data_IF_243214711423
#
_entry.id   IF_243214711423
#
_cell.length_a   1.000
_cell.length_b   1.000
_cell.length_c   1.000
_cell.angle_alpha   90.00
_cell.angle_beta   90.00
_cell.angle_gamma   90.00
#
_symmetry.space_group_name_H-M   'P 1'
#
loop_
_entity.id
_entity.type
_entity.pdbx_description
1 polymer ?
#
# COMPACT_ATOMS: atom_id res chain seq x y z
N UNK A 1 4.79 -52.19 9.89
CA UNK A 1 5.57 -51.13 9.40
C UNK A 1 4.55 -49.82 8.63
N UNK A 2 4.89 -49.22 8.80
CA UNK A 2 3.79 -47.94 8.53
C UNK A 2 4.59 -47.47 6.90
N UNK A 3 4.46 -47.63 5.65
CA UNK A 3 5.13 -46.83 4.50
C UNK A 3 4.97 -45.56 4.43
N UNK A 4 5.84 -44.77 4.68
CA UNK A 4 6.09 -43.21 4.60
C UNK A 4 5.52 -42.84 3.23
N UNK A 5 4.85 -42.20 2.56
CA UNK A 5 3.84 -41.80 1.04
C UNK A 5 5.42 -40.73 0.80
N UNK A 6 5.54 -40.56 -0.42
CA UNK A 6 6.72 -39.73 -1.09
C UNK A 6 6.07 -38.28 -0.95
N UNK A 7 6.67 -37.03 -0.80
CA UNK A 7 6.15 -35.32 -0.47
C UNK A 7 6.17 -35.76 -2.06
N UNK A 8 4.71 -34.99 -2.27
CA UNK A 8 3.90 -34.29 -3.46
C UNK A 8 5.03 -33.25 -3.47
N UNK A 9 5.42 -32.96 -5.02
CA UNK A 9 5.60 -31.89 -5.39
C UNK A 9 4.56 -30.67 -5.43
N UNK A 10 5.24 -29.45 -4.58
CA UNK A 10 4.39 -28.45 -3.95
C UNK A 10 4.57 -27.61 -5.33
N UNK A 11 3.13 -27.73 -6.04
CA UNK A 11 2.49 -26.55 -7.03
C UNK A 11 3.39 -25.19 -6.67
N UNK A 12 4.15 -24.55 -7.20
CA UNK A 12 5.04 -23.35 -7.02
C UNK A 12 4.22 -22.34 -7.57
N UNK A 13 2.73 -23.15 -9.09
CA UNK A 13 1.91 -21.90 -9.81
C UNK A 13 0.72 -21.24 -8.38
N UNK A 14 0.88 -21.84 -7.61
CA UNK A 14 -0.20 -21.29 -6.43
C UNK A 14 -0.29 -20.46 -5.50
N UNK A 15 1.58 -19.84 -5.55
CA UNK A 15 2.31 -18.65 -4.66
C UNK A 15 1.74 -17.51 -5.04
N UNK A 16 0.94 -16.62 -4.86
CA UNK A 16 0.56 -15.46 -5.28
C UNK A 16 2.14 -14.75 -5.17
N UNK A 17 2.56 -14.66 -5.96
CA UNK A 17 3.73 -13.40 -6.02
C UNK A 17 3.78 -12.09 -5.16
N UNK A 18 4.33 -12.14 -4.63
CA UNK A 18 4.53 -11.02 -3.62
C UNK A 18 5.64 -9.61 -4.51
N UNK A 19 5.08 -9.55 -5.57
CA UNK A 19 5.38 -8.20 -6.77
C UNK A 19 4.72 -7.31 -6.70
N UNK A 20 5.42 -6.34 -6.68
CA UNK A 20 4.07 -5.17 -6.64
C UNK A 20 3.91 -4.88 -8.01
N UNK A 21 2.83 -4.29 -8.36
CA UNK A 21 2.40 -3.82 -9.63
C UNK A 21 3.06 -2.62 -10.03
N UNK A 22 4.05 -2.90 -11.14
CA UNK A 22 4.96 -1.60 -11.84
C UNK A 22 4.12 -0.78 -12.46
N UNK A 23 3.07 -0.60 -13.04
CA UNK A 23 2.12 0.28 -13.41
C UNK A 23 1.61 1.44 -12.65
N UNK A 24 1.25 2.67 -12.81
CA UNK A 24 0.31 3.12 -11.75
C UNK A 24 -1.25 2.64 -11.90
N UNK A 25 -1.68 2.81 -10.96
CA UNK A 25 -3.24 1.95 -10.68
C UNK A 25 -3.97 2.57 -11.39
N UNK A 26 -4.03 3.47 -12.31
CA UNK A 26 -5.24 4.15 -12.78
C UNK A 26 -5.31 2.92 -14.34
N UNK A 27 -3.58 3.12 -14.75
CA UNK A 27 -3.36 2.07 -16.17
C UNK A 27 -3.29 0.86 -15.82
N UNK A 28 -3.72 0.26 -14.46
CA UNK A 28 -3.29 -1.17 -14.08
C UNK A 28 -4.98 -1.72 -14.31
N UNK A 29 -5.85 -0.59 -13.46
CA UNK A 29 -7.27 -1.20 -13.46
C UNK A 29 -8.31 -1.26 -14.97
N UNK A 30 -7.54 0.00 -15.82
CA UNK A 30 -7.59 0.31 -16.85
C UNK A 30 -7.15 -0.86 -17.90
N UNK A 31 -6.02 -1.60 -17.50
CA UNK A 31 -5.38 -2.67 -18.14
C UNK A 31 -4.80 -1.74 -19.50
N UNK A 32 -3.95 -0.30 -19.28
CA UNK A 32 -3.47 0.28 -20.39
C UNK A 32 -1.60 0.12 -20.07
N UNK A 33 -1.20 0.63 -20.93
CA UNK A 33 -0.01 0.77 -21.08
C UNK A 33 0.53 2.23 -20.65
N UNK A 34 1.33 1.33 -19.45
CA UNK A 34 2.31 2.68 -18.49
C UNK A 34 3.03 3.12 -18.80
N UNK A 35 3.90 4.33 -19.31
CA UNK A 35 5.36 4.42 -19.43
C UNK A 35 6.08 4.89 -17.91
N UNK A 36 5.52 5.00 -16.64
CA UNK A 36 6.18 4.49 -15.48
C UNK A 36 6.82 5.78 -15.39
N UNK A 37 6.28 7.08 -16.25
CA UNK A 37 7.08 8.84 -15.50
C UNK A 37 6.24 8.95 -14.23
N UNK A 38 6.57 9.74 -13.46
CA UNK A 38 5.80 10.08 -12.68
C UNK A 38 5.19 11.88 -12.80
N UNK A 39 3.96 12.44 -12.83
CA UNK A 39 2.63 11.43 -13.33
C UNK A 39 3.01 10.48 -14.96
N UNK A 40 2.24 9.82 -14.98
CA UNK A 40 2.59 9.28 -16.62
C UNK A 40 2.21 9.41 -17.51
N UNK A 41 2.94 9.86 -18.85
CA UNK A 41 2.47 10.50 -20.03
C UNK A 41 0.89 10.38 -19.99
N UNK A 42 0.50 9.30 -19.78
CA UNK A 42 -1.52 8.92 -20.24
C UNK A 42 -2.20 9.56 -19.46
N UNK A 43 -1.82 9.25 -17.85
CA UNK A 43 -2.70 10.30 -17.07
C UNK A 43 -2.37 11.99 -17.33
N UNK A 44 -1.52 12.15 -17.57
CA UNK A 44 -1.05 13.32 -18.19
C UNK A 44 -2.29 13.87 -19.10
N UNK A 45 -2.15 13.44 -20.30
CA UNK A 45 -2.86 13.63 -21.58
C UNK A 45 -4.50 13.31 -21.38
N UNK A 46 -5.19 12.99 -20.38
CA UNK A 46 -6.22 12.23 -20.05
C UNK A 46 -6.52 13.40 -18.55
N UNK A 47 -5.79 14.73 -18.18
CA UNK A 47 -5.97 15.17 -17.09
C UNK A 47 -6.45 14.33 -15.73
N UNK A 48 -5.85 13.24 -15.67
CA UNK A 48 -6.38 12.43 -14.20
C UNK A 48 -4.98 11.73 -13.60
N UNK A 49 -4.38 13.09 -13.28
CA UNK A 49 -3.06 13.17 -13.24
C UNK A 49 -3.18 12.75 -11.16
N UNK A 50 -4.52 12.94 -10.95
CA UNK A 50 -4.55 13.01 -9.24
C UNK A 50 -4.99 11.64 -9.06
N UNK A 51 -5.22 10.56 -10.14
CA UNK A 51 -5.45 9.23 -10.23
C UNK A 51 -4.42 8.49 -10.01
N UNK A 52 -3.30 9.28 -10.73
CA UNK A 52 -1.99 8.71 -11.45
C UNK A 52 -1.15 7.87 -10.25
N UNK A 53 -1.77 7.00 -8.90
CA UNK A 53 -1.08 6.48 -7.79
C UNK A 53 -0.32 5.12 -8.02
N UNK A 54 0.67 4.94 -7.58
CA UNK A 54 1.23 4.11 -7.70
C UNK A 54 1.67 3.23 -6.21
N UNK A 55 1.36 1.71 -6.39
CA UNK A 55 1.78 0.41 -5.42
C UNK A 55 3.12 0.80 -4.47
N UNK A 56 3.02 1.72 -3.21
CA UNK A 56 4.60 2.15 -2.64
C UNK A 56 4.57 0.82 -2.19
N UNK A 57 5.51 -0.43 -2.17
CA UNK A 57 5.87 -1.58 -1.52
C UNK A 57 6.55 -1.25 -0.27
N UNK A 58 5.48 -0.30 0.39
CA UNK A 58 5.97 -0.27 2.16
C UNK A 58 6.08 -1.54 3.00
N UNK A 59 7.20 -2.24 3.17
CA UNK A 59 7.56 -3.18 4.07
C UNK A 59 7.80 -2.43 5.23
N UNK A 60 8.30 -0.89 5.19
CA UNK A 60 8.29 -0.35 6.53
C UNK A 60 6.89 -0.05 7.06
N UNK A 61 5.82 0.55 5.89
CA UNK A 61 4.55 0.01 6.48
C UNK A 61 4.06 -0.61 7.27
N UNK A 62 4.10 -1.89 6.99
CA UNK A 62 3.56 -3.11 7.73
C UNK A 62 4.40 -3.17 9.31
N UNK A 63 5.39 -2.54 9.70
CA UNK A 63 6.11 -2.84 10.15
C UNK A 63 5.92 -1.40 11.51
N UNK A 64 5.46 -0.70 11.45
CA UNK A 64 4.76 0.16 11.88
C UNK A 64 3.99 0.02 13.06
N UNK A 65 3.77 0.43 14.59
CA UNK A 65 2.50 -0.22 14.65
C UNK A 65 1.61 1.27 14.81
N UNK A 66 1.32 1.92 13.90
CA UNK A 66 0.61 2.85 13.10
C UNK A 66 -1.14 2.93 13.78
N UNK A 67 -1.33 2.21 14.73
CA UNK A 67 -2.60 1.85 15.08
C UNK A 67 -2.37 2.74 16.37
N UNK A 68 -1.15 2.23 17.10
CA UNK A 68 -0.79 3.17 18.11
C UNK A 68 -0.50 4.73 18.29
N UNK A 69 0.32 4.97 16.92
CA UNK A 69 0.44 6.27 16.71
C UNK A 69 -0.59 7.08 15.84
N UNK A 70 -1.11 6.76 15.31
CA UNK A 70 -2.49 7.96 15.40
C UNK A 70 -3.49 7.87 16.28
N UNK A 71 -3.87 7.04 17.46
CA UNK A 71 -4.49 6.87 18.87
C UNK A 71 -3.71 7.97 19.90
N UNK A 72 -2.56 7.62 20.06
CA UNK A 72 -1.52 8.93 20.30
C UNK A 72 -1.62 10.25 19.92
N UNK A 73 -1.29 10.37 19.04
CA UNK A 73 -1.32 11.71 18.65
C UNK A 73 -2.68 12.61 18.27
N UNK A 74 -4.22 11.74 18.61
CA UNK A 74 -5.43 12.35 18.90
C UNK A 74 -5.27 12.65 20.20
N UNK A 75 -5.01 11.65 21.31
CA UNK A 75 -4.56 11.98 22.50
C UNK A 75 -4.24 13.18 22.49
N UNK A 76 -2.87 13.74 21.91
CA UNK A 76 -2.43 14.27 22.18
C UNK A 76 -2.61 16.05 21.80
N UNK A 77 -3.25 15.49 20.66
CA UNK A 77 -4.54 17.20 20.13
C UNK A 77 -5.40 17.37 21.19
N UNK A 78 -5.92 16.60 21.41
CA UNK A 78 -7.27 16.82 22.85
C UNK A 78 -6.62 17.50 24.01
N UNK A 79 -5.50 17.26 24.60
CA UNK A 79 -5.12 17.74 25.69
C UNK A 79 -4.83 19.00 25.24
N UNK A 80 -3.93 19.06 24.32
CA UNK A 80 -3.19 20.41 23.79
C UNK A 80 -4.95 21.58 23.32
N UNK A 81 -5.55 21.15 23.02
CA UNK A 81 -6.81 21.70 22.62
C UNK A 81 -7.13 22.25 23.87
N UNK A 82 -7.26 21.20 25.06
CA UNK A 82 -7.94 21.67 26.03
C UNK A 82 -7.08 22.94 27.09
N UNK A 83 -5.96 22.50 26.80
CA UNK A 83 -5.13 23.81 27.52
C UNK A 83 -5.25 24.97 26.86
N UNK A 84 -5.54 24.97 25.39
CA UNK A 84 -5.54 26.18 24.47
C UNK A 84 -7.17 26.80 24.90
N UNK A 85 -7.95 26.05 25.41
CA UNK A 85 -9.19 26.61 25.84
C UNK A 85 -9.17 27.37 26.93
N UNK A 86 -8.16 27.01 28.11
CA UNK A 86 -8.51 27.07 29.51
C UNK A 86 -7.57 28.46 29.24
N UNK A 87 -6.66 29.16 28.37
CA UNK A 87 -5.53 30.27 28.40
C UNK A 87 -6.37 31.25 27.70
N UNK A 88 -7.44 30.84 27.18
CA UNK A 88 -8.45 31.84 26.27
C UNK A 88 -9.48 32.21 27.03
#
# INVERSE_FOLDING_TARGET
MASLAPPQPLDHRKRRRNRTTQSCMSCHLNKRKCDRQRPCQRCTNLGSTALCVYEVDDKHYRLVPGQDEVSHLRSRVAELEAVIREIK
#
